data_IF_553345096762
#
_entry.id   IF_553345096762
#
_cell.length_a   1.000
_cell.length_b   1.000
_cell.length_c   1.000
_cell.angle_alpha   90.00
_cell.angle_beta   90.00
_cell.angle_gamma   90.00
#
_symmetry.space_group_name_H-M   'P 1'
#
loop_
_entity.id
_entity.type
_entity.pdbx_description
1 polymer ?
#
# COMPACT_ATOMS: atom_id res chain seq x y z
N UNK A 1 12.61 6.21 5.18
CA UNK A 1 11.66 4.72 4.74
C UNK A 1 11.17 4.56 3.51
N UNK A 2 10.59 3.47 3.01
CA UNK A 2 9.83 3.06 1.85
C UNK A 2 8.49 3.07 2.67
N UNK A 3 7.33 3.44 2.03
CA UNK A 3 5.79 2.87 2.47
C UNK A 3 5.51 2.04 1.78
N UNK A 4 4.97 1.15 2.16
CA UNK A 4 4.32 -0.12 1.24
C UNK A 4 3.65 0.15 0.16
N UNK A 5 2.48 1.08 0.47
CA UNK A 5 0.97 1.38 -0.28
C UNK A 5 1.91 2.62 -1.57
N UNK A 6 3.04 3.37 -1.51
CA UNK A 6 3.67 3.56 -2.46
C UNK A 6 4.38 2.98 -3.31
N UNK A 7 5.10 2.11 -2.81
CA UNK A 7 5.47 0.98 -4.00
C UNK A 7 4.67 0.11 -4.51
N UNK A 8 3.32 -0.21 -3.65
CA UNK A 8 2.73 -1.00 -4.38
C UNK A 8 2.24 -0.27 -5.80
N UNK A 9 1.49 1.44 -5.30
CA UNK A 9 0.98 2.14 -6.07
C UNK A 9 2.24 2.32 -7.48
N UNK A 10 3.35 2.13 -7.57
CA UNK A 10 4.03 2.54 -8.34
C UNK A 10 5.34 2.02 -8.36
N UNK A 11 5.16 0.41 -8.75
CA UNK A 11 5.89 -0.47 -8.09
C UNK A 11 7.65 -0.27 -9.54
N UNK A 12 7.06 0.35 -10.27
CA UNK A 12 8.37 0.47 -11.54
C UNK A 12 9.31 1.40 -10.64
N UNK A 13 8.56 2.78 -10.32
CA UNK A 13 9.41 3.90 -9.99
C UNK A 13 10.22 3.33 -8.59
N UNK A 14 9.10 2.95 -7.66
CA UNK A 14 10.01 2.83 -6.28
C UNK A 14 10.91 1.53 -5.93
N UNK A 15 10.82 0.25 -7.31
CA UNK A 15 11.69 -0.10 -7.09
C UNK A 15 13.19 -0.07 -7.71
N UNK A 16 12.97 0.84 -8.69
CA UNK A 16 14.28 1.48 -9.39
C UNK A 16 14.50 1.98 -8.55
N UNK A 17 14.12 3.23 -7.61
CA UNK A 17 14.98 3.99 -6.42
C UNK A 17 15.57 2.74 -5.34
N UNK A 18 14.57 1.81 -5.05
CA UNK A 18 15.46 0.92 -3.96
C UNK A 18 16.30 0.23 -4.77
N UNK A 19 16.65 0.06 -5.86
CA UNK A 19 17.64 -0.96 -6.96
C UNK A 19 18.74 -0.03 -6.48
N UNK A 20 18.30 1.23 -6.64
CA UNK A 20 19.14 2.26 -7.01
C UNK A 20 20.14 2.69 -5.30
N UNK A 21 19.40 2.70 -4.29
CA UNK A 21 19.53 3.05 -3.14
C UNK A 21 20.20 1.67 -2.53
N UNK A 22 20.42 0.40 -2.94
CA UNK A 22 21.32 -1.00 -3.04
C UNK A 22 22.34 -1.14 -3.80
N UNK A 23 23.16 0.25 -4.92
CA UNK A 23 23.71 0.28 -5.33
C UNK A 23 23.45 -1.03 -6.71
N UNK A 24 22.30 -1.45 -6.89
CA UNK A 24 21.82 -2.37 -7.75
C UNK A 24 21.51 -2.09 -9.41
N UNK A 25 21.44 -2.84 -10.39
CA UNK A 25 20.93 -2.08 -11.85
C UNK A 25 19.71 -2.52 -11.71
N UNK A 26 18.64 -1.97 -11.88
CA UNK A 26 17.42 -2.10 -12.45
C UNK A 26 17.64 -3.16 -13.99
N UNK A 27 17.47 -4.18 -13.90
CA UNK A 27 17.58 -5.37 -15.26
C UNK A 27 16.14 -5.36 -15.54
N UNK A 28 15.95 -5.96 -16.84
CA UNK A 28 14.99 -6.22 -17.60
C UNK A 28 14.55 -7.43 -17.40
N UNK A 29 14.95 -8.21 -15.98
CA UNK A 29 14.19 -9.01 -16.14
C UNK A 29 13.11 -8.55 -14.60
N UNK A 30 13.82 -7.55 -14.11
CA UNK A 30 12.92 -6.65 -12.94
C UNK A 30 11.60 -6.63 -13.00
N UNK A 31 12.35 -5.70 -14.44
CA UNK A 31 10.81 -5.20 -14.98
C UNK A 31 9.74 -5.99 -15.59
N UNK A 32 10.24 -7.40 -16.04
CA UNK A 32 9.14 -8.46 -16.45
C UNK A 32 8.51 -8.84 -15.38
N UNK A 33 9.55 -9.09 -14.24
CA UNK A 33 8.39 -9.68 -12.81
C UNK A 33 7.04 -8.46 -12.43
N UNK A 34 7.74 -7.67 -12.29
CA UNK A 34 6.52 -6.72 -12.11
C UNK A 34 5.57 -6.32 -13.06
N UNK A 35 5.73 -6.40 -14.54
CA UNK A 35 5.56 -6.64 -15.89
C UNK A 35 4.29 -7.91 -15.52
N UNK A 36 4.74 -8.75 -15.03
CA UNK A 36 3.69 -10.26 -14.73
C UNK A 36 3.04 -10.50 -13.40
N UNK A 37 4.11 -9.98 -12.36
CA UNK A 37 3.23 -10.22 -10.83
C UNK A 37 2.47 -9.65 -9.84
N UNK A 38 2.48 -7.90 -10.35
CA UNK A 38 1.73 -6.70 -9.60
C UNK A 38 0.25 -6.57 -10.36
N UNK A 39 0.56 -7.02 -11.37
CA UNK A 39 -1.43 -6.76 -11.97
C UNK A 39 -2.71 -7.42 -11.61
N UNK A 40 -2.64 -8.70 -11.32
CA UNK A 40 -3.71 -9.18 -11.20
C UNK A 40 -2.90 -10.39 -10.22
N UNK A 41 -4.52 -11.06 -9.04
CA UNK A 41 -4.19 -11.90 -8.25
C UNK A 41 -4.45 -13.55 -9.26
N UNK A 42 -3.55 -14.02 -8.65
CA UNK A 42 -3.67 -16.04 -9.47
C UNK A 42 -3.09 -16.25 -8.11
N UNK A 43 -3.80 -17.75 -8.02
CA UNK A 43 -3.30 -18.35 -6.93
C UNK A 43 -3.56 -18.26 -5.81
N UNK A 44 -3.32 -19.08 -4.50
CA UNK A 44 -3.77 -18.99 -3.00
C UNK A 44 -2.78 -18.28 -2.53
N UNK A 45 -2.50 -18.48 -1.29
CA UNK A 45 -2.05 -17.07 0.30
C UNK A 45 -0.30 -17.04 -0.18
N UNK A 46 0.07 -18.39 -0.88
CA UNK A 46 1.40 -18.45 -0.91
C UNK A 46 1.91 -17.90 -2.49
N UNK A 47 0.96 -17.31 -3.72
CA UNK A 47 1.14 -16.81 -4.77
C UNK A 47 1.96 -15.37 -4.91
N UNK A 48 2.92 -15.59 -5.71
CA UNK A 48 3.52 -14.37 -6.02
C UNK A 48 3.08 -13.45 -6.50
N UNK A 49 1.69 -13.71 -7.45
CA UNK A 49 0.69 -13.00 -8.35
C UNK A 49 0.01 -12.20 -7.59
N UNK A 50 -0.07 -10.62 -7.56
CA UNK A 50 -1.36 -9.59 -6.67
C UNK A 50 -1.42 -8.43 -7.73
N UNK A 51 -2.32 -8.66 -7.33
CA UNK A 51 -3.24 -6.97 -7.54
C UNK A 51 -2.68 -5.83 -6.71
N UNK A 52 -1.22 -5.50 -6.93
CA UNK A 52 -0.65 -4.57 -6.24
C UNK A 52 -1.50 -3.57 -5.84
N UNK A 53 -2.03 -2.82 -6.56
CA UNK A 53 -2.78 -1.63 -6.55
C UNK A 53 -4.01 -1.85 -5.66
N UNK A 54 -4.80 -3.18 -5.73
CA UNK A 54 -5.77 -3.42 -4.83
C UNK A 54 -5.18 -3.66 -2.97
N UNK A 55 -4.63 -4.64 -3.33
CA UNK A 55 -3.85 -5.40 -1.63
C UNK A 55 -4.00 -4.22 -0.85
N UNK A 56 -3.21 -2.86 -1.09
CA UNK A 56 -3.03 -2.22 0.24
C UNK A 56 -4.48 -1.54 1.07
N UNK A 57 -5.21 -1.54 0.05
CA UNK A 57 -6.47 -0.82 0.55
C UNK A 57 -7.55 -1.85 0.74
N UNK A 58 -7.68 -2.97 0.78
CA UNK A 58 -8.66 -4.02 0.99
C UNK A 58 -9.05 -3.93 2.27
N UNK A 59 -8.65 -3.63 3.43
CA UNK A 59 -9.12 -3.09 4.59
C UNK A 59 -10.50 -2.40 4.83
N UNK A 60 -10.19 -1.53 3.32
CA UNK A 60 -11.12 -0.61 3.80
C UNK A 60 -12.47 -1.31 3.24
N UNK A 61 -12.68 -2.38 2.77
CA UNK A 61 -13.81 -3.20 2.59
C UNK A 61 -13.99 -4.26 3.36
N UNK A 62 -13.13 -4.91 3.93
CA UNK A 62 -13.44 -6.14 4.65
C UNK A 62 -13.39 -5.81 6.20
N UNK A 63 -13.18 -4.51 6.76
CA UNK A 63 -13.29 -4.25 8.29
C UNK A 63 -14.52 -3.68 7.89
N UNK A 64 -15.28 -3.42 8.90
CA UNK A 64 -16.83 -2.39 9.31
C UNK A 64 -16.26 -0.88 9.58
N UNK A 65 -17.05 0.00 10.30
CA UNK A 65 -16.46 1.14 10.53
C UNK A 65 -16.24 1.08 11.89
N UNK A 66 -16.64 0.35 12.52
CA UNK A 66 -16.67 0.19 14.23
C UNK A 66 -15.26 -0.12 14.77
N UNK A 67 -14.45 -1.27 13.88
CA UNK A 67 -13.38 -1.86 13.40
C UNK A 67 -12.08 -0.86 13.23
N UNK A 68 -12.35 0.08 12.19
CA UNK A 68 -11.29 1.25 11.64
C UNK A 68 -11.68 2.12 13.01
N UNK A 69 -12.56 2.57 13.54
CA UNK A 69 -12.52 3.60 14.24
C UNK A 69 -11.68 3.18 15.55
N UNK A 70 -12.24 1.86 16.18
CA UNK A 70 -11.61 1.10 17.28
C UNK A 70 -9.86 1.32 16.92
N UNK A 71 -9.65 1.04 15.76
CA UNK A 71 -8.06 0.67 15.24
C UNK A 71 -7.50 2.25 14.99
N UNK A 72 -8.28 3.33 15.08
CA UNK A 72 -7.74 4.51 14.41
C UNK A 72 -7.33 5.53 15.75
N UNK A 73 -8.17 4.95 17.08
CA UNK A 73 -8.31 6.00 17.98
C UNK A 73 -7.41 5.74 18.81
N UNK A 74 -6.95 3.83 18.92
CA UNK A 74 -5.94 3.41 19.53
C UNK A 74 -4.19 3.84 19.10
N UNK A 75 -4.54 4.23 17.93
CA UNK A 75 -3.35 3.80 17.01
C UNK A 75 -3.13 5.80 16.40
N UNK A 76 -3.73 6.13 16.62
CA UNK A 76 -3.42 8.06 16.49
C UNK A 76 -2.05 8.72 16.16
N UNK A 77 -0.93 8.19 17.07
CA UNK A 77 -0.07 9.09 17.20
C UNK A 77 0.84 8.07 15.82
N UNK A 78 0.65 6.88 16.02
CA UNK A 78 1.34 5.95 14.75
C UNK A 78 0.79 6.43 13.44
N UNK A 79 -0.45 6.03 13.26
CA UNK A 79 -0.93 6.60 12.17
C UNK A 79 -0.39 8.14 11.61
N UNK A 80 -0.24 9.45 12.64
CA UNK A 80 0.23 10.73 12.28
C UNK A 80 1.30 10.53 11.84
N UNK A 81 2.21 9.60 12.04
CA UNK A 81 4.17 9.70 12.52
C UNK A 81 4.23 9.33 10.80
N UNK A 82 3.08 8.14 10.65
CA UNK A 82 3.39 7.69 9.34
C UNK A 82 2.75 8.10 7.99
N UNK A 83 1.67 9.29 8.27
CA UNK A 83 1.11 10.04 7.23
C UNK A 83 -0.50 8.93 6.55
N UNK A 84 -1.06 8.98 8.08
CA UNK A 84 -2.40 8.14 7.70
C UNK A 84 -3.31 9.15 8.28
N UNK A 85 -4.42 9.27 7.34
CA UNK A 85 -5.53 10.30 7.36
C UNK A 85 -6.88 9.22 8.36
N UNK A 86 -7.46 9.37 8.98
CA UNK A 86 -8.78 9.25 9.44
C UNK A 86 -10.12 8.67 8.55
N UNK A 87 -10.71 7.51 8.77
CA UNK A 87 -12.10 7.62 8.12
C UNK A 87 -13.27 8.79 9.20
N UNK A 88 -14.33 9.29 8.58
CA UNK A 88 -15.11 10.01 9.19
C UNK A 88 -16.15 9.96 9.59
N UNK A 89 -16.56 8.54 8.56
CA UNK A 89 -18.18 7.91 8.88
C UNK A 89 -17.38 6.98 7.78
N UNK A 90 -18.89 5.65 7.61
CA UNK A 90 -19.00 4.40 7.06
C UNK A 90 -18.43 4.68 5.35
N UNK A 91 -19.58 5.26 5.23
CA UNK A 91 -19.74 6.02 3.82
C UNK A 91 -17.96 7.03 3.25
N UNK A 92 -17.55 7.24 4.02
CA UNK A 92 -16.05 8.21 3.65
C UNK A 92 -15.12 6.82 3.31
N UNK A 93 -15.18 5.76 4.75
CA UNK A 93 -14.36 5.17 4.87
C UNK A 93 -13.90 4.05 3.23
N UNK A 94 -15.19 4.17 2.47
CA UNK A 94 -15.48 3.34 1.45
C UNK A 94 -14.70 4.19 0.53
N UNK A 95 -14.56 5.65 -0.24
CA UNK A 95 -14.23 6.23 -0.79
C UNK A 95 -12.77 7.31 -0.79
N UNK A 96 -12.37 7.40 0.30
CA UNK A 96 -11.23 8.24 0.83
C UNK A 96 -9.57 7.70 0.69
N UNK A 97 -8.93 8.70 0.37
CA UNK A 97 -7.59 8.31 0.28
C UNK A 97 -6.87 8.43 1.69
N UNK A 98 -6.48 6.79 2.69
CA UNK A 98 -5.99 7.13 3.85
C UNK A 98 -4.52 7.70 3.69
N UNK A 99 -3.87 8.19 2.79
CA UNK A 99 -2.30 8.38 2.61
C UNK A 99 -2.58 10.12 2.48
N UNK A 100 -1.70 10.90 3.51
CA UNK A 100 -0.92 11.93 3.53
C UNK A 100 -0.18 12.35 2.90
N UNK A 101 0.64 13.20 2.06
CA UNK A 101 2.16 13.72 2.05
C UNK A 101 2.07 14.73 2.76
N UNK A 102 1.55 15.27 3.89
CA UNK A 102 1.82 16.55 4.80
C UNK A 102 1.94 15.34 6.48
N UNK A 103 3.04 14.77 6.74
CA UNK A 103 3.28 14.38 7.57
C UNK A 103 5.08 14.52 8.33
N UNK A 104 4.90 14.37 9.76
CA UNK A 104 5.97 15.22 10.34
C UNK A 104 6.66 14.23 11.44
#
# INVERSE_FOLDING_TARGET
>A
AIRYEDLSLDPYTHVRDLFKFFGLFFHRAVKSFLDSHTKKDVGGVSSTFRDSKSAPFHWKMDLNFSEVQYIEENCDQAMKLWGYVKASNESHLREFNPLTTYYT
#
